data_IF_660133715420
#
_entry.id   IF_660133715420
#
_cell.length_a   1.000
_cell.length_b   1.000
_cell.length_c   1.000
_cell.angle_alpha   90.00
_cell.angle_beta   90.00
_cell.angle_gamma   90.00
#
_symmetry.space_group_name_H-M   'P 1'
#
loop_
_entity.id
_entity.type
_entity.pdbx_description
1 polymer ?
#
# COMPACT_ATOMS: atom_id res chain seq x y z
N UNK A 1 19.19 3.73 32.48
CA UNK A 1 18.29 3.24 31.19
C UNK A 1 18.42 1.51 31.50
N UNK A 2 18.84 0.80 32.32
CA UNK A 2 18.84 -1.00 32.43
C UNK A 2 17.35 -1.42 32.45
N UNK A 3 16.94 -0.31 33.32
CA UNK A 3 15.34 -1.29 34.49
C UNK A 3 14.01 -0.90 33.44
N UNK A 4 14.17 -0.04 32.23
CA UNK A 4 13.19 -0.13 30.79
C UNK A 4 12.73 -1.11 29.79
N UNK A 5 14.16 -1.66 29.77
CA UNK A 5 14.43 -3.31 28.94
C UNK A 5 13.96 -4.39 29.31
N UNK A 6 13.77 -4.54 30.77
CA UNK A 6 13.23 -5.49 31.53
C UNK A 6 11.84 -5.85 31.12
N UNK A 7 11.42 -4.51 31.43
CA UNK A 7 9.62 -4.49 31.40
C UNK A 7 8.84 -5.02 29.96
N UNK A 8 9.81 -4.43 29.02
CA UNK A 8 9.11 -5.15 27.53
C UNK A 8 9.54 -6.56 27.15
N UNK A 9 9.78 -6.98 27.92
CA UNK A 9 10.41 -8.50 27.52
C UNK A 9 9.20 -10.06 28.12
N UNK A 10 8.46 -8.87 29.05
CA UNK A 10 7.71 -9.48 30.03
C UNK A 10 5.94 -9.58 29.35
N UNK A 11 5.67 -8.72 28.33
CA UNK A 11 4.44 -8.37 27.70
C UNK A 11 4.92 -9.01 26.29
N UNK A 12 6.08 -10.33 26.01
CA UNK A 12 5.71 -11.14 25.08
C UNK A 12 4.85 -12.03 25.75
N UNK A 13 3.38 -12.04 25.90
CA UNK A 13 2.11 -13.38 26.17
C UNK A 13 2.35 -14.15 25.21
N UNK A 14 2.59 -14.87 25.65
CA UNK A 14 2.54 -16.14 24.25
C UNK A 14 0.95 -16.71 24.13
N UNK A 15 0.42 -15.52 23.20
CA UNK A 15 -0.06 -15.76 22.40
C UNK A 15 -0.10 -17.46 21.73
N UNK A 16 -0.34 -18.53 22.45
CA UNK A 16 -0.96 -20.27 22.54
C UNK A 16 -1.57 -20.26 20.99
N UNK A 17 -1.15 -20.19 19.83
CA UNK A 17 -1.99 -20.87 18.94
C UNK A 17 -2.53 -22.13 19.62
N UNK A 18 -3.77 -22.01 19.74
CA UNK A 18 -4.78 -22.77 20.13
C UNK A 18 -5.24 -23.51 18.76
N UNK A 19 -4.73 -24.26 18.50
CA UNK A 19 -5.41 -24.91 17.11
C UNK A 19 -6.35 -25.53 17.00
N UNK A 20 -7.54 -24.74 17.17
CA UNK A 20 -8.87 -25.69 17.18
C UNK A 20 -9.21 -25.99 15.64
N UNK A 21 -9.91 -26.89 15.60
CA UNK A 21 -10.35 -27.85 14.26
C UNK A 21 -11.31 -26.64 13.99
N UNK A 22 -11.04 -26.19 12.94
CA UNK A 22 -12.84 -25.74 12.02
C UNK A 22 -13.65 -26.34 11.53
N UNK A 23 -14.60 -26.59 11.47
CA UNK A 23 -15.91 -27.31 10.71
C UNK A 23 -16.26 -25.87 10.21
N UNK A 24 -16.45 -25.81 8.91
CA UNK A 24 -17.44 -24.99 7.97
C UNK A 24 -18.40 -25.47 6.74
N UNK A 25 -19.77 -25.31 7.70
CA UNK A 25 -21.04 -25.79 7.12
C UNK A 25 -22.05 -24.82 6.68
N UNK A 26 -23.18 -25.39 6.00
CA UNK A 26 -24.20 -24.76 5.75
C UNK A 26 -25.22 -24.93 6.71
N UNK A 27 -25.99 -24.49 7.59
CA UNK A 27 -27.73 -25.09 7.77
C UNK A 27 -28.55 -24.73 6.98
N UNK A 28 -29.95 -25.54 7.59
CA UNK A 28 -30.99 -25.89 6.88
C UNK A 28 -31.58 -24.82 6.03
N UNK A 29 -31.26 -23.26 6.35
CA UNK A 29 -31.33 -21.88 5.54
C UNK A 29 -30.28 -21.48 4.44
N UNK A 30 -29.02 -21.93 4.50
CA UNK A 30 -28.29 -22.15 3.61
C UNK A 30 -27.02 -21.33 4.20
N UNK A 31 -27.33 -20.84 5.19
CA UNK A 31 -26.34 -20.17 5.53
C UNK A 31 -25.19 -20.69 6.07
N UNK A 32 -23.58 -19.75 5.84
CA UNK A 32 -22.56 -20.36 5.79
C UNK A 32 -22.24 -20.17 7.47
N UNK A 33 -21.79 -21.52 8.07
CA UNK A 33 -21.22 -21.42 9.62
C UNK A 33 -20.04 -21.93 9.87
N UNK A 34 -19.24 -21.32 10.66
CA UNK A 34 -18.47 -22.00 11.36
C UNK A 34 -17.99 -21.79 12.59
N UNK A 35 -17.43 -23.43 12.72
CA UNK A 35 -17.44 -24.24 14.06
C UNK A 35 -16.21 -24.29 15.02
N UNK A 36 -15.85 -23.60 15.60
CA UNK A 36 -14.48 -24.25 16.02
C UNK A 36 -14.17 -24.12 17.49
N UNK A 37 -13.56 -25.35 17.99
CA UNK A 37 -13.32 -26.40 19.03
C UNK A 37 -12.24 -25.01 19.64
N UNK A 38 -12.78 -25.10 21.17
CA UNK A 38 -12.17 -24.16 21.94
C UNK A 38 -11.42 -24.36 23.40
N UNK A 39 -10.20 -24.70 23.60
CA UNK A 39 -9.54 -25.49 24.75
C UNK A 39 -9.43 -24.39 25.04
N UNK A 40 -9.80 -24.08 26.79
CA UNK A 40 -9.61 -22.84 27.31
C UNK A 40 -8.46 -23.68 28.63
N UNK A 41 -8.45 -22.73 29.33
CA UNK A 41 -7.58 -23.29 30.80
C UNK A 41 -8.55 -23.73 32.11
N UNK A 42 -8.53 -25.33 31.78
CA UNK A 42 -9.10 -25.96 32.58
C UNK A 42 -9.07 -25.26 34.02
N UNK A 43 -10.24 -24.94 34.53
CA UNK A 43 -10.38 -24.29 36.13
C UNK A 43 -10.50 -26.34 36.43
N UNK A 44 -10.45 -26.23 37.93
CA UNK A 44 -10.39 -28.05 38.06
C UNK A 44 -11.41 -28.78 37.92
N UNK A 45 -12.20 -28.28 38.12
CA UNK A 45 -13.83 -29.26 37.55
C UNK A 45 -14.56 -29.19 36.50
N UNK A 46 -13.89 -27.98 35.24
CA UNK A 46 -15.16 -27.95 34.31
C UNK A 46 -14.31 -28.86 33.11
N UNK A 47 -15.04 -29.31 32.08
CA UNK A 47 -14.48 -29.90 30.91
C UNK A 47 -14.13 -28.55 29.97
N UNK A 48 -13.09 -27.95 29.82
CA UNK A 48 -11.85 -27.00 29.17
C UNK A 48 -12.42 -26.87 28.28
N UNK A 49 -13.53 -27.84 27.34
CA UNK A 49 -14.27 -28.26 26.04
C UNK A 49 -15.12 -27.00 25.80
N UNK A 50 -15.37 -26.10 24.85
CA UNK A 50 -16.47 -25.21 24.66
C UNK A 50 -16.24 -25.25 22.79
N UNK A 51 -17.58 -25.33 22.22
CA UNK A 51 -17.56 -25.51 20.79
C UNK A 51 -18.22 -23.81 20.58
N UNK A 52 -17.48 -22.75 19.80
CA UNK A 52 -18.01 -22.37 19.25
C UNK A 52 -18.01 -21.67 18.23
N UNK A 53 -19.80 -21.54 17.75
CA UNK A 53 -20.35 -20.88 16.32
C UNK A 53 -20.08 -19.49 15.82
N UNK A 54 -19.62 -19.57 14.68
CA UNK A 54 -19.65 -18.32 14.49
C UNK A 54 -20.08 -18.27 12.94
N UNK A 55 -21.08 -16.64 12.67
CA UNK A 55 -21.89 -16.80 11.11
C UNK A 55 -20.72 -16.55 10.27
N UNK A 56 -20.46 -17.04 9.26
CA UNK A 56 -19.89 -17.30 7.59
C UNK A 56 -18.66 -18.28 8.35
N UNK A 57 -17.60 -17.95 7.05
CA UNK A 57 -16.43 -18.77 6.56
C UNK A 57 -15.13 -18.03 6.94
N UNK A 58 -14.05 -18.17 7.70
CA UNK A 58 -12.81 -17.74 7.46
C UNK A 58 -11.89 -17.69 5.99
N UNK A 59 -12.66 -18.75 4.95
CA UNK A 59 -12.59 -19.33 3.75
C UNK A 59 -12.62 -18.06 2.50
N UNK A 60 -12.34 -18.12 1.48
CA UNK A 60 -12.81 -17.47 0.10
C UNK A 60 -14.29 -17.97 -0.16
N UNK A 61 -14.07 -19.14 0.01
CA UNK A 61 -15.45 -19.92 -0.74
C UNK A 61 -15.98 -20.69 0.19
N UNK A 62 -17.02 -21.10 0.05
CA UNK A 62 -18.06 -22.51 0.37
C UNK A 62 -18.95 -23.12 -0.72
N UNK A 63 -18.08 -24.21 -0.79
CA UNK A 63 -17.48 -25.39 -0.23
C UNK A 63 -15.80 -24.84 0.08
N UNK A 64 -15.41 -25.10 0.72
CA UNK A 64 -14.22 -24.43 1.33
C UNK A 64 -13.15 -24.95 0.45
N UNK A 65 -13.05 -26.37 0.30
CA UNK A 65 -12.00 -26.82 -0.58
C UNK A 65 -12.79 -26.83 -2.59
N UNK A 66 -11.91 -25.99 -3.22
CA UNK A 66 -12.39 -25.77 -4.60
C UNK A 66 -10.70 -26.55 -5.30
N UNK A 67 -11.64 -26.67 -6.92
CA UNK A 67 -10.03 -27.12 -7.47
C UNK A 67 -9.35 -26.04 -8.04
N UNK A 68 -8.63 -26.04 -8.55
CA UNK A 68 -7.60 -25.36 -8.53
C UNK A 68 -6.17 -25.62 -8.42
N UNK A 69 -5.38 -23.90 -8.90
CA UNK A 69 -3.67 -24.65 -9.65
C UNK A 69 -3.04 -23.85 -9.12
N UNK A 70 -1.43 -24.21 -8.65
CA UNK A 70 -1.03 -23.16 -7.88
C UNK A 70 0.41 -22.89 -8.87
N UNK A 71 1.08 -21.81 -8.70
CA UNK A 71 2.31 -21.63 -9.10
C UNK A 71 3.60 -21.23 -7.55
N UNK A 72 4.43 -21.82 -7.58
CA UNK A 72 4.88 -22.16 -6.33
C UNK A 72 6.19 -20.75 -6.42
N UNK A 73 6.77 -20.97 -7.55
CA UNK A 73 7.61 -20.07 -8.01
C UNK A 73 7.49 -19.59 -9.54
N UNK A 74 8.38 -18.68 -9.90
CA UNK A 74 8.17 -17.79 -11.19
C UNK A 74 8.61 -18.78 -12.51
N UNK A 75 9.69 -19.11 -11.67
CA UNK A 75 9.87 -20.57 -13.32
C UNK A 75 9.18 -22.25 -13.08
N UNK A 76 8.42 -22.07 -11.65
CA UNK A 76 7.90 -23.18 -11.53
C UNK A 76 6.70 -23.89 -13.02
N UNK A 77 6.24 -25.08 -12.81
CA UNK A 77 5.05 -25.43 -13.41
C UNK A 77 4.09 -25.48 -12.69
N UNK A 78 2.60 -25.10 -13.15
CA UNK A 78 1.69 -24.86 -12.85
C UNK A 78 1.36 -26.33 -12.13
N UNK A 79 0.62 -26.55 -10.83
CA UNK A 79 0.11 -27.80 -10.17
C UNK A 79 -1.29 -27.76 -9.67
N UNK A 80 -2.10 -28.82 -9.96
CA UNK A 80 -2.99 -29.03 -9.77
C UNK A 80 -3.52 -29.59 -8.19
N UNK A 81 -4.17 -28.61 -7.61
CA UNK A 81 -4.87 -29.23 -6.16
C UNK A 81 -6.08 -28.56 -5.67
N UNK A 82 -6.52 -29.25 -5.08
CA UNK A 82 -8.02 -28.71 -4.29
C UNK A 82 -7.71 -27.48 -3.18
N UNK A 83 -7.95 -26.38 -3.35
CA UNK A 83 -7.16 -24.88 -2.70
C UNK A 83 -8.40 -25.00 -1.42
N UNK A 84 -7.85 -24.33 -0.79
CA UNK A 84 -8.60 -23.26 0.63
C UNK A 84 -7.64 -21.98 0.66
N UNK A 85 -8.15 -21.21 0.98
CA UNK A 85 -8.05 -19.80 0.72
C UNK A 85 -8.12 -19.30 2.19
N UNK A 86 -7.46 -18.99 3.08
CA UNK A 86 -8.27 -18.66 4.63
C UNK A 86 -7.82 -16.90 4.32
N UNK A 87 -8.74 -15.96 4.72
CA UNK A 87 -8.84 -14.65 4.42
C UNK A 87 -8.70 -13.91 5.51
N UNK A 88 -8.62 -15.15 6.83
CA UNK A 88 -7.94 -14.44 8.38
C UNK A 88 -6.27 -14.33 8.14
N UNK A 89 -5.77 -15.68 7.74
CA UNK A 89 -4.65 -15.89 8.38
C UNK A 89 -3.72 -15.39 6.81
N UNK A 90 -4.35 -15.17 5.81
CA UNK A 90 -3.73 -15.21 3.99
C UNK A 90 -2.90 -16.57 4.00
N UNK A 91 -3.25 -17.51 4.82
CA UNK A 91 -2.62 -19.08 4.64
C UNK A 91 -3.29 -19.44 3.22
N UNK A 92 -2.76 -20.12 2.28
CA UNK A 92 -2.70 -21.49 1.27
C UNK A 92 -2.86 -22.83 1.57
N UNK A 93 -3.84 -23.21 1.99
CA UNK A 93 -4.28 -24.65 2.22
C UNK A 93 -4.27 -25.46 0.40
N UNK A 94 -3.75 -26.86 0.66
CA UNK A 94 -3.81 -27.32 -0.92
C UNK A 94 -3.27 -28.74 -0.07
N UNK A 95 -3.94 -29.50 -0.98
CA UNK A 95 -4.54 -31.09 -0.82
C UNK A 95 -4.01 -31.51 -2.37
N UNK A 96 -3.14 -32.04 -2.79
CA UNK A 96 -2.52 -32.74 -3.74
C UNK A 96 -3.08 -33.89 -4.11
N UNK A 97 -3.65 -34.41 -5.60
CA UNK A 97 -3.75 -35.16 -6.06
C UNK A 97 -3.33 -36.67 -5.46
N UNK A 98 -4.28 -37.74 -4.51
CA UNK A 98 -3.12 -38.58 -3.83
C UNK A 98 -2.75 -38.63 -2.69
N UNK A 99 -3.20 -37.59 -2.31
CA UNK A 99 -2.44 -37.16 -1.37
C UNK A 99 -3.97 -36.83 0.07
N UNK A 100 -3.70 -37.62 1.19
CA UNK A 100 -4.75 -36.82 1.99
C UNK A 100 -4.72 -35.69 2.91
N UNK A 101 -2.97 -35.43 3.10
CA UNK A 101 -3.02 -34.76 4.00
C UNK A 101 -3.16 -33.26 3.21
N UNK A 102 -3.52 -32.31 4.15
CA UNK A 102 -3.57 -30.34 3.84
C UNK A 102 -2.30 -30.19 4.33
N UNK A 103 -1.57 -29.42 3.31
CA UNK A 103 -0.27 -28.70 3.29
C UNK A 103 -0.52 -26.94 3.56
N UNK A 104 -0.16 -26.29 4.34
CA UNK A 104 -0.01 -25.00 3.80
C UNK A 104 1.05 -24.31 2.89
N UNK A 105 0.87 -23.49 2.34
CA UNK A 105 1.58 -23.70 1.12
C UNK A 105 1.97 -21.86 0.41
N UNK A 106 3.13 -21.37 0.25
CA UNK A 106 3.03 -20.26 0.12
C UNK A 106 3.52 -19.41 -1.29
N UNK A 107 2.45 -20.05 -2.80
CA UNK A 107 2.35 -19.90 -3.62
C UNK A 107 2.75 -18.72 -4.17
N UNK A 108 3.30 -17.97 -5.03
CA UNK A 108 3.47 -16.87 -5.63
C UNK A 108 2.46 -16.42 -7.00
N UNK A 109 1.61 -17.49 -7.43
CA UNK A 109 0.33 -17.18 -7.65
C UNK A 109 -0.48 -18.58 -7.45
N UNK A 110 -2.16 -18.50 -7.17
CA UNK A 110 -2.78 -19.54 -7.43
C UNK A 110 -4.14 -18.78 -7.92
N UNK A 111 -4.53 -20.04 -8.68
CA UNK A 111 -6.39 -20.06 -9.56
C UNK A 111 -7.42 -20.94 -8.22
N UNK A 112 -8.50 -20.07 -8.30
CA UNK A 112 -9.66 -20.49 -7.59
C UNK A 112 -10.58 -20.21 -8.22
N UNK A 113 -11.87 -20.90 -8.87
CA UNK A 113 -12.92 -20.46 -9.77
C UNK A 113 -12.88 -19.53 -10.88
N UNK A 114 -11.68 -19.84 -11.38
CA UNK A 114 -11.01 -18.71 -12.36
C UNK A 114 -10.21 -17.48 -12.32
N UNK A 115 -10.79 -17.65 -10.80
CA UNK A 115 -9.97 -16.36 -10.36
C UNK A 115 -8.30 -16.01 -9.92
N UNK A 116 -7.36 -15.37 -10.91
CA UNK A 116 -6.03 -15.48 -10.25
C UNK A 116 -6.34 -14.57 -9.31
N UNK A 117 -4.94 -15.24 -8.48
CA UNK A 117 -4.55 -14.61 -7.12
C UNK A 117 -2.98 -14.22 -7.33
N UNK A 118 -2.22 -13.51 -6.77
CA UNK A 118 -0.79 -13.10 -6.90
C UNK A 118 -0.41 -12.53 -5.63
N UNK A 119 0.75 -13.01 -4.76
CA UNK A 119 1.47 -13.10 -4.01
C UNK A 119 1.61 -11.66 -4.28
N UNK A 120 1.56 -10.52 -3.11
CA UNK A 120 2.27 -9.42 -3.21
C UNK A 120 3.22 -9.25 -1.45
N UNK A 121 4.40 -8.97 -1.54
CA UNK A 121 5.25 -8.93 -0.46
C UNK A 121 4.64 -7.53 0.09
N UNK A 122 4.86 -7.51 0.89
CA UNK A 122 4.16 -6.37 2.36
C UNK A 122 4.65 -6.54 3.43
N UNK A 123 5.46 -5.23 3.54
CA UNK A 123 6.40 -5.76 5.24
C UNK A 123 5.96 -3.47 6.22
N UNK A 124 5.43 -4.69 7.19
CA UNK A 124 5.40 -3.44 8.51
C UNK A 124 5.63 -3.57 9.81
N UNK A 125 6.81 -2.96 9.65
CA UNK A 125 7.51 -2.37 10.97
C UNK A 125 8.81 -3.73 10.86
N UNK A 126 9.27 -3.67 9.20
CA UNK A 126 10.33 -4.66 9.21
C UNK A 126 9.90 -6.46 9.67
N UNK A 127 8.42 -6.88 10.22
CA UNK A 127 7.63 -7.94 9.20
C UNK A 127 7.43 -8.10 7.97
N UNK A 128 8.01 -9.09 7.58
CA UNK A 128 7.44 -9.74 6.06
C UNK A 128 6.13 -10.60 6.40
N UNK A 129 5.00 -9.75 5.56
CA UNK A 129 4.00 -10.80 5.27
C UNK A 129 2.83 -10.86 3.82
N UNK A 130 2.94 -12.11 3.53
CA UNK A 130 1.97 -12.45 2.31
C UNK A 130 0.66 -11.67 2.51
N UNK A 131 0.30 -11.07 1.41
CA UNK A 131 -1.00 -10.96 0.99
C UNK A 131 -1.03 -11.41 -0.24
N UNK A 132 -2.40 -11.57 -0.50
CA UNK A 132 -2.95 -12.34 -2.01
C UNK A 132 -3.65 -10.86 -2.51
N UNK A 133 -3.73 -10.88 -3.57
CA UNK A 133 -4.45 -9.88 -4.35
C UNK A 133 -4.96 -10.73 -5.79
N UNK A 134 -6.26 -10.50 -6.17
CA UNK A 134 -6.64 -10.57 -7.62
C UNK A 134 -6.40 -9.73 -8.45
N UNK A 135 -6.44 -9.79 -9.60
CA UNK A 135 -5.82 -9.07 -10.56
C UNK A 135 -7.33 -8.26 -11.38
N UNK A 136 -7.56 -7.45 -10.95
CA UNK A 136 -8.71 -7.09 -11.80
C UNK A 136 -8.52 -6.43 -13.13
N UNK A 137 -7.37 -5.72 -13.41
CA UNK A 137 -6.83 -5.19 -14.99
C UNK A 137 -5.52 -5.44 -14.74
N UNK A 138 -4.85 -6.14 -15.76
CA UNK A 138 -3.32 -6.45 -16.14
C UNK A 138 -2.80 -5.29 -17.33
N UNK A 139 -2.69 -4.78 -17.01
CA UNK A 139 -1.82 -3.64 -18.16
C UNK A 139 -0.79 -3.22 -17.69
N UNK A 140 0.15 -2.01 -18.10
CA UNK A 140 1.49 -1.32 -17.68
C UNK A 140 1.29 -1.29 -16.21
N UNK A 141 0.14 -0.52 -15.66
CA UNK A 141 -0.41 -0.20 -14.44
C UNK A 141 -1.18 -1.07 -14.15
N UNK A 142 -1.45 -2.56 -13.18
CA UNK A 142 -2.05 -3.17 -12.59
C UNK A 142 -3.12 -2.67 -11.81
N UNK A 143 -4.11 -3.03 -11.85
CA UNK A 143 -5.12 -2.84 -10.66
C UNK A 143 -5.46 -4.01 -10.30
N UNK A 144 -5.73 -4.41 -8.51
CA UNK A 144 -5.36 -5.45 -7.64
C UNK A 144 -6.68 -5.21 -6.35
N UNK A 145 -6.99 -6.59 -6.61
CA UNK A 145 -8.41 -6.48 -5.45
C UNK A 145 -7.33 -7.51 -4.46
N UNK A 146 -7.43 -7.10 -3.24
CA UNK A 146 -7.14 -8.13 -2.04
C UNK A 146 -8.48 -8.35 -0.67
N UNK A 147 -8.94 -9.18 -1.30
CA UNK A 147 -9.87 -10.02 -0.02
C UNK A 147 -9.29 -10.21 1.47
N UNK A 148 -9.63 -9.80 2.54
CA UNK A 148 -9.42 -9.98 3.96
C UNK A 148 -10.75 -10.39 4.48
N UNK A 149 -10.81 -11.02 5.96
CA UNK A 149 -11.61 -11.13 6.54
C UNK A 149 -11.38 -10.98 8.04
N UNK A 150 -12.45 -10.30 8.90
CA UNK A 150 -12.00 -10.40 10.12
C UNK A 150 -12.89 -10.65 11.18
N UNK A 151 -13.13 -11.28 11.78
CA UNK A 151 -14.21 -11.81 13.17
C UNK A 151 -14.57 -10.27 13.97
N UNK A 152 -15.51 -10.04 14.06
CA UNK A 152 -16.21 -9.06 14.17
C UNK A 152 -18.04 -9.31 14.99
N UNK A 153 -17.97 -8.35 15.99
CA UNK A 153 -19.27 -8.69 16.92
C UNK A 153 -20.65 -8.59 15.84
N UNK A 154 -21.67 -9.10 16.06
CA UNK A 154 -22.41 -8.40 15.48
C UNK A 154 -23.36 -7.39 15.92
N UNK A 155 -24.42 -6.90 15.13
CA UNK A 155 -24.88 -5.36 15.31
C UNK A 155 -26.16 -6.23 16.20
N UNK A 156 -27.12 -5.14 16.92
CA UNK A 156 -28.14 -5.42 17.71
C UNK A 156 -29.04 -6.09 16.58
N UNK A 157 -29.31 -5.64 15.08
CA UNK A 157 -30.08 -6.48 14.51
C UNK A 157 -29.71 -7.78 13.44
N UNK A 158 -28.33 -7.79 13.38
CA UNK A 158 -27.95 -9.36 13.48
C UNK A 158 -28.33 -10.39 14.47
N UNK A 159 -28.19 -9.86 15.50
CA UNK A 159 -28.32 -10.50 17.03
C UNK A 159 -29.73 -10.42 16.79
N UNK A 160 -30.61 -10.09 16.33
CA UNK A 160 -32.36 -10.38 16.57
C UNK A 160 -32.55 -11.07 15.30
N UNK A 161 -32.32 -10.84 14.00
CA UNK A 161 -32.30 -11.73 13.38
C UNK A 161 -32.35 -13.56 13.24
N UNK A 162 -31.04 -13.65 14.11
CA UNK A 162 -30.34 -15.08 14.27
C UNK A 162 -30.63 -15.47 15.67
N UNK A 163 -31.51 -14.60 16.66
CA UNK A 163 -32.14 -15.05 17.89
C UNK A 163 -32.39 -16.47 17.92
N UNK A 164 -32.61 -16.86 16.45
CA UNK A 164 -33.21 -18.71 16.75
C UNK A 164 -32.44 -19.79 16.08
N UNK A 165 -31.28 -18.93 15.93
CA UNK A 165 -29.86 -19.99 15.79
C UNK A 165 -29.22 -20.39 17.75
N UNK A 166 -29.87 -20.55 18.00
CA UNK A 166 -29.36 -21.54 19.76
C UNK A 166 -27.65 -21.62 19.88
N UNK A 167 -27.09 -22.11 18.27
CA UNK A 167 -25.87 -22.49 18.83
C UNK A 167 -25.05 -21.21 18.28
N UNK A 168 -25.16 -20.43 18.08
CA UNK A 168 -24.55 -19.24 17.78
C UNK A 168 -24.47 -18.06 19.55
N UNK A 169 -23.15 -19.18 19.85
CA UNK A 169 -23.11 -18.69 21.58
C UNK A 169 -22.11 -16.95 21.39
N UNK A 170 -21.47 -16.97 20.45
CA UNK A 170 -20.79 -15.48 20.75
C UNK A 170 -21.04 -14.44 19.66
N UNK A 171 -22.49 -14.28 19.11
CA UNK A 171 -22.58 -13.64 18.36
C UNK A 171 -21.64 -12.74 17.37
N UNK A 172 -21.02 -13.31 16.67
CA UNK A 172 -19.77 -13.05 15.94
C UNK A 172 -20.00 -13.68 14.82
N UNK A 173 -19.54 -13.04 13.77
CA UNK A 173 -19.64 -12.86 12.32
C UNK A 173 -18.64 -12.41 11.24
N UNK A 174 -18.18 -13.41 10.81
CA UNK A 174 -16.70 -12.92 9.54
C UNK A 174 -17.20 -11.88 8.68
N UNK A 175 -16.56 -11.10 8.74
CA UNK A 175 -16.44 -9.47 7.65
C UNK A 175 -15.57 -9.57 6.54
N UNK A 176 -16.31 -9.98 5.05
CA UNK A 176 -14.58 -9.23 4.21
C UNK A 176 -14.66 -8.07 4.05
N UNK A 177 -13.45 -7.77 3.91
CA UNK A 177 -12.98 -6.66 3.84
C UNK A 177 -12.21 -6.20 2.95
N UNK A 178 -12.71 -5.35 1.30
CA UNK A 178 -11.95 -5.61 0.03
C UNK A 178 -11.24 -4.39 0.43
N UNK A 179 -9.67 -4.59 -0.16
CA UNK A 179 -9.01 -3.27 -0.34
C UNK A 179 -8.59 -3.53 -1.83
N UNK A 180 -8.61 -2.69 -2.46
CA UNK A 180 -8.07 -2.30 -3.74
C UNK A 180 -6.30 -1.18 -3.82
N UNK A 181 -6.02 -1.68 -4.69
CA UNK A 181 -4.54 -1.42 -4.57
C UNK A 181 -4.48 -1.12 -6.46
N UNK A 182 -3.61 -0.35 -6.61
CA UNK A 182 -2.29 0.41 -8.52
C UNK A 182 -1.22 0.20 -8.00
N UNK A 183 -0.76 -0.54 -9.27
CA UNK A 183 0.37 -0.62 -9.34
C UNK A 183 1.33 -0.39 -10.42
N UNK A 184 1.96 0.65 -10.27
CA UNK A 184 2.69 1.02 -11.71
C UNK A 184 3.83 -0.06 -11.88
N UNK A 185 4.40 0.45 -13.39
CA UNK A 185 5.52 -0.66 -13.44
C UNK A 185 6.68 -1.04 -12.79
N UNK A 186 6.64 -2.31 -11.95
CA UNK A 186 7.48 -2.57 -11.36
C UNK A 186 7.48 -1.91 -9.98
N UNK A 187 6.41 -0.93 -10.10
CA UNK A 187 6.62 -0.43 -8.04
C UNK A 187 5.93 -0.82 -7.11
N UNK A 188 6.22 -0.73 -6.25
CA UNK A 188 4.94 -1.38 -4.99
C UNK A 188 3.52 -0.62 -5.59
N UNK A 189 2.44 -1.62 -4.76
CA UNK A 189 0.81 -1.31 -4.66
C UNK A 189 0.85 -0.53 -3.51
N UNK A 190 0.11 0.46 -4.24
CA UNK A 190 -0.55 1.79 -3.56
C UNK A 190 -1.46 1.46 -2.94
N UNK A 191 -1.77 1.10 -1.42
CA UNK A 191 -3.78 0.97 -1.03
C UNK A 191 -4.46 2.37 -2.06
N UNK A 192 -5.96 2.12 -2.82
CA UNK A 192 -6.39 3.03 -2.80
C UNK A 192 -7.71 3.41 -2.40
N UNK A 193 -8.67 4.04 -2.23
CA UNK A 193 -9.82 3.87 -1.98
C UNK A 193 -10.63 4.05 -3.58
N UNK A 194 -11.73 4.10 -3.90
CA UNK A 194 -12.74 4.29 -5.30
C UNK A 194 -12.67 5.65 -5.12
N UNK A 195 -12.22 6.46 -5.16
CA UNK A 195 -12.53 8.17 -4.67
C UNK A 195 -11.45 8.96 -6.24
N UNK A 196 -11.59 10.09 -6.23
CA UNK A 196 -11.10 10.86 -7.18
C UNK A 196 -9.70 11.23 -6.65
N UNK A 197 -10.03 11.65 -5.47
CA UNK A 197 -8.46 12.13 -4.32
C UNK A 197 -7.61 11.31 -4.64
N UNK A 198 -8.23 9.65 -3.99
CA UNK A 198 -7.26 8.51 -4.18
C UNK A 198 -6.37 8.27 -5.28
N UNK A 199 -7.19 8.52 -6.48
CA UNK A 199 -6.86 8.44 -7.83
C UNK A 199 -5.56 9.20 -7.83
N UNK A 200 -6.10 10.63 -7.62
CA UNK A 200 -5.32 11.73 -8.07
C UNK A 200 -3.69 11.84 -7.32
N UNK A 201 -3.50 11.62 -5.89
CA UNK A 201 -2.55 10.99 -5.35
C UNK A 201 -1.73 9.75 -5.64
N UNK A 202 -2.37 9.12 -6.31
CA UNK A 202 -1.49 7.70 -6.84
C UNK A 202 -0.85 8.23 -8.47
N UNK A 203 -1.56 9.07 -9.18
CA UNK A 203 -2.06 9.00 -10.59
C UNK A 203 -0.74 10.90 -10.55
N UNK A 204 -0.32 11.28 -9.72
CA UNK A 204 0.22 13.00 -9.71
C UNK A 204 0.57 12.95 -10.35
N UNK A 205 1.86 12.40 -11.40
CA UNK A 205 2.65 12.45 -12.84
C UNK A 205 1.11 13.31 -13.66
N UNK A 206 0.28 12.91 -13.63
CA UNK A 206 -0.83 13.12 -14.87
C UNK A 206 -2.23 13.57 -13.94
N UNK A 207 -1.78 13.85 -12.68
CA UNK A 207 -3.00 14.16 -11.49
C UNK A 207 -4.04 15.37 -12.70
N UNK A 208 -3.08 16.56 -12.96
CA UNK A 208 -4.11 17.80 -13.67
C UNK A 208 -4.61 17.24 -15.06
N UNK A 209 -4.14 16.02 -15.76
CA UNK A 209 -5.01 15.75 -16.96
C UNK A 209 -6.03 14.65 -16.26
N UNK A 210 -5.51 14.32 -15.65
CA UNK A 210 -6.99 12.82 -15.79
C UNK A 210 -7.87 13.54 -14.47
N UNK A 211 -7.59 14.82 -13.76
CA UNK A 211 -9.07 15.05 -12.79
C UNK A 211 -9.85 15.70 -13.54
N UNK A 212 -9.67 15.94 -14.86
CA UNK A 212 -10.84 16.09 -16.18
C UNK A 212 -11.71 15.11 -15.76
N UNK A 213 -11.42 13.61 -16.23
CA UNK A 213 -11.85 12.60 -16.40
C UNK A 213 -12.50 11.73 -15.27
N UNK A 214 -12.12 12.08 -14.07
CA UNK A 214 -12.78 11.18 -12.66
C UNK A 214 -14.08 12.17 -12.29
N UNK A 215 -15.38 11.58 -12.39
CA UNK A 215 -16.34 12.47 -11.43
C UNK A 215 -16.16 12.30 -10.19
N UNK A 216 -16.66 13.78 -9.68
CA UNK A 216 -17.00 13.89 -8.25
C UNK A 216 -18.18 12.68 -7.84
N UNK A 217 -17.70 11.68 -7.64
CA UNK A 217 -18.26 10.60 -6.76
C UNK A 217 -18.07 9.29 -6.72
N UNK A 218 -18.35 8.52 -5.98
CA UNK A 218 -17.73 6.92 -5.80
C UNK A 218 -17.51 6.27 -7.09
N UNK A 219 -16.17 5.86 -7.28
CA UNK A 219 -16.03 5.37 -9.01
C UNK A 219 -16.25 3.75 -8.59
N UNK A 220 -17.32 2.94 -9.37
CA UNK A 220 -17.13 1.85 -10.02
C UNK A 220 -15.44 1.23 -10.30
N UNK A 221 -15.63 -0.16 -10.31
CA UNK A 221 -14.18 -0.77 -10.87
C UNK A 221 -14.10 -0.90 -12.38
N UNK A 222 -14.99 -0.23 -12.85
CA UNK A 222 -14.68 -0.47 -14.56
C UNK A 222 -14.61 1.12 -15.06
N UNK A 223 -14.82 2.27 -14.00
CA UNK A 223 -14.31 4.01 -13.93
C UNK A 223 -13.08 3.60 -13.85
N UNK A 224 -12.78 2.99 -12.51
CA UNK A 224 -11.60 2.46 -12.73
C UNK A 224 -10.13 2.31 -13.45
N UNK A 225 -11.02 1.22 -14.22
CA UNK A 225 -10.02 0.32 -14.90
C UNK A 225 -10.03 1.75 -16.66
N UNK A 226 -11.24 2.30 -16.72
CA UNK A 226 -11.01 3.19 -17.74
C UNK A 226 -10.00 4.48 -17.69
N UNK A 227 -9.78 4.95 -16.15
CA UNK A 227 -8.68 6.17 -15.99
C UNK A 227 -7.36 5.36 -16.33
N UNK A 228 -7.44 3.93 -15.54
CA UNK A 228 -6.03 3.43 -15.63
C UNK A 228 -5.96 3.56 -17.08
N UNK A 229 -6.61 2.82 -17.78
CA UNK A 229 -6.27 2.65 -19.73
C UNK A 229 -5.87 4.64 -20.10
N UNK A 230 -6.73 5.49 -19.81
CA UNK A 230 -5.95 6.49 -19.57
C UNK A 230 -5.05 7.24 -19.11
N UNK A 231 -4.54 6.71 -18.14
CA UNK A 231 -3.02 7.12 -17.44
C UNK A 231 -2.18 6.68 -18.36
N UNK A 232 -2.00 5.18 -18.57
CA UNK A 232 -1.31 4.38 -19.16
C UNK A 232 -1.29 4.98 -20.54
N UNK A 233 -2.07 5.59 -21.47
CA UNK A 233 -1.84 6.16 -22.66
C UNK A 233 -1.36 7.62 -22.43
N UNK A 234 -1.37 8.28 -21.52
CA UNK A 234 -0.61 9.16 -21.17
C UNK A 234 1.07 8.95 -20.81
N UNK A 235 1.33 8.08 -20.23
CA UNK A 235 2.73 7.52 -19.64
C UNK A 235 3.57 7.16 -20.76
N UNK A 236 2.65 6.21 -21.92
CA UNK A 236 3.08 5.65 -23.26
C UNK A 236 3.71 7.32 -23.88
N UNK A 237 3.09 8.34 -24.16
CA UNK A 237 3.30 9.20 -24.90
C UNK A 237 4.74 9.77 -23.88
N UNK A 238 4.44 10.07 -22.71
CA UNK A 238 5.64 10.87 -21.82
C UNK A 238 6.81 9.89 -22.04
N UNK A 239 6.54 8.44 -21.83
CA UNK A 239 8.56 7.62 -22.12
C UNK A 239 9.29 8.03 -23.54
N UNK A 240 8.19 8.39 -24.11
CA UNK A 240 9.19 8.75 -25.46
C UNK A 240 9.45 10.41 -25.55
N UNK A 241 9.85 11.03 -24.44
CA UNK A 241 10.15 12.25 -24.39
C UNK A 241 12.09 12.52 -23.67
N UNK A 242 12.28 13.47 -23.49
CA UNK A 242 13.97 13.60 -23.50
C UNK A 242 14.80 13.03 -22.27
N UNK A 243 13.97 12.58 -21.28
CA UNK A 243 14.52 12.15 -20.11
C UNK A 243 13.64 11.37 -19.17
N UNK A 244 14.05 9.86 -19.64
CA UNK A 244 12.80 8.87 -19.17
C UNK A 244 13.33 9.04 -17.54
N UNK A 245 14.32 9.09 -16.63
CA UNK A 245 14.19 8.88 -15.20
C UNK A 245 13.35 9.83 -14.57
N UNK A 246 12.36 11.06 -15.28
CA UNK A 246 11.60 12.02 -14.64
C UNK A 246 10.05 11.42 -14.68
N UNK A 247 10.31 10.30 -15.37
CA UNK A 247 8.58 9.70 -15.61
C UNK A 247 8.67 8.47 -15.56
N UNK A 248 9.80 7.80 -14.62
CA UNK A 248 10.53 6.48 -14.09
C UNK A 248 8.95 6.12 -12.87
N UNK A 249 8.11 5.28 -12.95
CA UNK A 249 7.13 5.06 -11.76
C UNK A 249 7.75 4.72 -10.20
N UNK A 250 8.76 3.69 -10.51
CA UNK A 250 9.46 3.72 -9.02
C UNK A 250 10.19 4.26 -8.32
N UNK A 251 10.91 5.29 -9.30
CA UNK A 251 11.93 6.44 -8.75
C UNK A 251 10.76 7.51 -8.24
N UNK A 252 9.84 7.68 -9.04
CA UNK A 252 8.72 9.04 -8.39
C UNK A 252 7.85 8.31 -7.20
N UNK A 253 7.82 6.92 -7.17
CA UNK A 253 7.06 6.46 -5.87
C UNK A 253 8.14 6.93 -4.63
N UNK A 254 9.39 6.27 -4.96
CA UNK A 254 10.26 6.43 -3.98
C UNK A 254 10.66 8.03 -3.76
N UNK A 255 10.43 8.77 -4.36
CA UNK A 255 10.66 9.88 -3.83
C UNK A 255 9.35 10.47 -3.35
N UNK A 256 7.89 10.78 -3.67
CA UNK A 256 6.95 10.28 -2.37
C UNK A 256 6.69 10.03 -0.77
N UNK A 257 7.95 8.89 -1.01
CA UNK A 257 7.80 7.84 -0.23
C UNK A 257 8.70 8.53 1.00
N UNK A 258 9.66 9.51 0.62
CA UNK A 258 11.10 9.60 1.35
C UNK A 258 10.94 11.43 1.13
N UNK A 259 10.22 11.74 0.27
CA UNK A 259 10.18 13.20 0.81
C UNK A 259 9.14 13.89 1.45
N UNK A 260 8.95 14.20 2.51
CA UNK A 260 7.69 14.58 3.01
C UNK A 260 7.89 16.23 3.86
N UNK A 261 6.58 16.91 3.65
CA UNK A 261 6.48 18.01 3.68
C UNK A 261 6.57 18.10 5.47
N UNK A 262 8.16 18.47 5.97
CA UNK A 262 8.03 18.97 7.61
C UNK A 262 6.76 19.89 7.98
N UNK A 263 5.94 18.75 8.55
CA UNK A 263 4.83 19.73 9.32
C UNK A 263 4.73 20.48 10.29
N UNK A 264 5.74 21.27 11.03
CA UNK A 264 6.83 22.20 11.76
C UNK A 264 6.41 23.26 10.77
N UNK A 265 7.02 22.80 9.85
CA UNK A 265 7.42 24.20 8.78
C UNK A 265 5.79 24.94 7.99
N UNK A 266 5.10 23.53 7.70
CA UNK A 266 4.22 23.49 7.14
C UNK A 266 3.36 24.68 7.89
N UNK A 267 3.30 23.84 9.25
CA UNK A 267 2.07 24.75 9.84
C UNK A 267 2.64 26.65 10.47
N UNK A 268 3.63 26.80 9.60
CA UNK A 268 4.57 28.16 9.75
C UNK A 268 4.15 29.40 8.80
N UNK A 269 4.04 28.18 7.49
CA UNK A 269 3.31 28.77 6.11
C UNK A 269 4.40 29.00 5.22
N UNK A 270 5.69 28.18 5.51
CA UNK A 270 7.06 28.23 5.11
C UNK A 270 6.74 27.66 3.73
N UNK A 271 7.52 27.81 2.46
CA UNK A 271 7.59 27.22 1.50
C UNK A 271 9.15 27.52 0.58
N UNK A 272 9.59 26.55 -0.38
CA UNK A 272 10.70 26.94 -0.59
C UNK A 272 11.15 25.81 -1.65
N UNK A 273 12.41 25.98 -3.20
CA UNK A 273 13.01 25.07 -3.64
C UNK A 273 13.80 24.50 -3.15
N UNK A 274 14.63 23.23 -3.86
CA UNK A 274 15.42 22.66 -3.42
C UNK A 274 15.79 22.23 -4.64
N UNK A 275 17.28 22.58 -4.94
CA UNK A 275 18.23 21.55 -6.28
C UNK A 275 19.12 20.70 -5.31
N UNK A 276 18.80 19.36 -5.99
CA UNK A 276 19.80 18.09 -5.76
C UNK A 276 20.23 17.69 -7.13
N UNK A 277 22.01 18.01 -6.79
CA UNK A 277 22.80 17.06 -8.21
C UNK A 277 23.31 15.69 -7.53
N UNK A 278 22.70 14.86 -8.31
CA UNK A 278 23.38 13.25 -8.45
C UNK A 278 23.66 12.49 -9.16
N UNK A 279 24.52 11.27 -9.17
CA UNK A 279 24.45 10.52 -9.86
C UNK A 279 24.49 9.83 -9.70
N UNK A 280 24.02 8.60 -11.28
CA UNK A 280 23.67 6.98 -10.68
C UNK A 280 24.89 6.39 -11.37
N UNK A 281 25.17 5.27 -11.41
CA UNK A 281 26.35 4.99 -11.56
C UNK A 281 25.89 3.86 -12.53
N UNK A 282 27.12 2.52 -12.96
CA UNK A 282 26.77 1.21 -13.53
C UNK A 282 25.78 0.88 -13.54
N UNK A 283 25.42 0.40 -11.86
CA UNK A 283 24.73 -0.61 -11.05
C UNK A 283 23.87 -0.07 -10.78
N UNK A 284 23.49 1.62 -11.31
CA UNK A 284 21.65 2.08 -10.95
C UNK A 284 22.07 2.59 -9.31
N UNK A 285 23.10 2.80 -8.93
CA UNK A 285 23.08 3.22 -7.35
C UNK A 285 23.53 4.83 -7.82
N UNK A 286 22.61 5.81 -6.68
CA UNK A 286 22.02 6.96 -6.77
C UNK A 286 23.65 7.17 -5.54
N UNK A 287 24.44 8.31 -6.02
CA UNK A 287 25.37 8.72 -5.42
C UNK A 287 26.07 10.15 -5.68
N UNK A 288 27.05 10.76 -5.23
CA UNK A 288 27.37 11.98 -5.25
C UNK A 288 26.84 13.14 -5.34
N UNK A 289 25.16 12.88 -3.88
CA UNK A 289 24.65 13.76 -3.57
C UNK A 289 25.11 15.30 -3.28
N UNK A 290 24.04 16.07 -3.96
CA UNK A 290 24.68 17.75 -3.53
C UNK A 290 23.60 18.34 -3.61
N UNK A 291 23.51 19.74 -2.66
CA UNK A 291 22.79 20.60 -2.52
C UNK A 291 22.96 21.81 -3.69
N UNK A 292 22.47 21.94 -4.54
CA UNK A 292 23.29 22.91 -5.62
C UNK A 292 22.13 24.59 -5.20
N UNK A 293 21.13 24.41 -4.42
CA UNK A 293 20.26 25.58 -4.26
C UNK A 293 21.24 26.12 -3.08
N UNK A 294 21.16 27.43 -2.98
CA UNK A 294 21.51 28.16 -0.93
C UNK A 294 21.07 27.25 -0.07
N UNK A 295 21.52 27.88 0.68
CA UNK A 295 20.88 26.93 2.19
C UNK A 295 19.92 27.18 2.69
N UNK A 296 18.59 26.54 2.81
CA UNK A 296 17.37 27.13 3.61
C UNK A 296 17.68 26.41 4.91
N UNK A 297 18.59 27.38 5.40
CA UNK A 297 19.09 27.06 7.01
C UNK A 297 17.83 27.41 7.94
N UNK A 298 17.67 26.36 8.79
CA UNK A 298 16.81 25.79 9.41
C UNK A 298 15.03 25.22 9.84
N UNK A 299 15.20 25.07 7.88
CA UNK A 299 13.88 24.55 7.53
C UNK A 299 14.09 22.86 7.25
N UNK A 300 15.42 22.33 7.01
CA UNK A 300 15.65 21.19 7.49
C UNK A 300 14.72 20.55 5.49
N UNK A 301 15.13 21.28 4.82
CA UNK A 301 14.10 20.95 2.94
C UNK A 301 15.77 20.16 2.58
N UNK A 302 16.57 20.66 2.73
CA UNK A 302 17.28 20.44 2.22
C UNK A 302 18.10 19.20 2.52
N UNK A 303 18.49 18.67 3.74
CA UNK A 303 18.74 18.07 4.36
C UNK A 303 17.72 16.33 4.11
N UNK A 304 16.12 16.55 4.46
CA UNK A 304 15.47 16.05 3.51
C UNK A 304 15.22 15.17 2.31
N UNK A 305 15.98 16.24 1.05
CA UNK A 305 16.06 15.77 -0.34
C UNK A 305 16.74 14.87 -0.21
N UNK A 306 18.42 15.86 0.05
CA UNK A 306 19.86 14.89 0.41
C UNK A 306 19.43 13.24 1.23
N UNK A 307 18.83 13.05 2.15
CA UNK A 307 18.61 11.82 3.04
C UNK A 307 17.41 10.89 1.93
N UNK A 308 16.26 11.39 1.43
CA UNK A 308 15.66 10.82 0.59
C UNK A 308 16.52 9.70 -0.32
N UNK A 309 17.21 10.71 -1.34
CA UNK A 309 18.21 10.53 -2.58
C UNK A 309 19.26 9.14 -2.11
N UNK A 310 19.95 9.92 -0.58
CA UNK A 310 20.99 8.58 -0.58
C UNK A 310 20.67 7.52 -0.34
N UNK A 311 19.14 7.25 0.19
CA UNK A 311 18.54 5.91 0.46
C UNK A 311 17.42 5.41 -0.10
N UNK A 312 17.89 5.83 -1.41
CA UNK A 312 17.45 5.24 -2.88
C UNK A 312 17.60 3.93 -2.86
N UNK A 313 16.86 2.95 -3.45
CA UNK A 313 17.30 1.59 -3.57
C UNK A 313 18.29 1.76 -5.57
N UNK A 314 18.81 0.67 -5.96
CA UNK A 314 19.07 0.96 -6.89
C UNK A 314 18.35 0.32 -8.19
N UNK A 315 18.24 2.04 -9.21
CA UNK A 315 17.73 1.90 -10.01
C UNK A 315 17.91 1.07 -11.59
N UNK A 316 17.42 0.81 -12.68
CA UNK A 316 18.00 0.76 -13.67
C UNK A 316 19.27 1.14 -14.01
N UNK A 317 20.21 0.17 -14.32
CA UNK A 317 21.38 0.82 -14.45
C UNK A 317 21.40 1.63 -16.01
N UNK A 318 20.21 1.15 -17.29
CA UNK A 318 20.07 2.06 -17.96
C UNK A 318 19.65 3.85 -17.95
N UNK A 319 19.89 3.92 -16.75
CA UNK A 319 19.46 5.82 -16.37
C UNK A 319 20.81 6.37 -15.56
N UNK A 320 22.09 5.39 -16.26
CA UNK A 320 23.53 6.22 -15.42
C UNK A 320 23.82 7.54 -16.15
N UNK A 321 24.11 8.18 -15.47
CA UNK A 321 24.07 9.74 -15.69
C UNK A 321 24.09 10.67 -14.89
N UNK A 322 24.57 12.20 -15.01
CA UNK A 322 24.73 13.10 -13.95
C UNK A 322 23.09 14.03 -14.00
N UNK A 323 22.73 14.01 -12.83
CA UNK A 323 21.34 14.87 -12.81
C UNK A 323 20.94 16.36 -11.82
N UNK A 324 19.84 17.17 -12.31
CA UNK A 324 19.61 17.85 -11.01
C UNK A 324 18.08 17.30 -11.03
N UNK A 325 17.47 17.41 -9.70
CA UNK A 325 15.84 17.35 -9.30
C UNK A 325 15.95 18.72 -8.51
N UNK A 326 15.22 19.50 -9.54
CA UNK A 326 14.56 20.33 -9.03
C UNK A 326 13.18 19.44 -7.77
N UNK A 327 13.43 19.82 -6.51
CA UNK A 327 12.16 19.28 -5.82
C UNK A 327 11.59 20.70 -4.91
N UNK A 328 10.25 20.94 -5.16
CA UNK A 328 9.45 22.32 -4.97
C UNK A 328 8.09 21.69 -3.76
N UNK A 329 8.52 22.32 -2.78
CA UNK A 329 7.85 22.51 -1.00
C UNK A 329 6.54 23.33 -1.81
N UNK A 330 5.08 23.27 -2.04
CA UNK A 330 4.50 24.19 -2.23
C UNK A 330 3.46 24.54 -1.14
N UNK A 331 2.83 25.59 -0.18
CA UNK A 331 2.19 25.52 0.53
C UNK A 331 0.63 25.94 0.30
N UNK A 332 0.05 25.41 0.64
CA UNK A 332 -1.81 26.28 0.00
C UNK A 332 -2.79 26.66 1.54
N UNK A 333 -3.12 27.55 1.66
CA UNK A 333 -3.96 27.99 3.26
C UNK A 333 -5.15 28.36 2.29
N UNK A 334 -5.99 27.45 2.69
CA UNK A 334 -7.69 27.68 1.79
C UNK A 334 -8.31 28.90 2.75
N UNK A 335 -7.92 29.49 3.50
CA UNK A 335 -8.21 30.93 4.07
C UNK A 335 -7.55 32.12 3.11
N UNK A 336 -6.87 32.17 2.56
CA UNK A 336 -5.84 33.24 2.08
C UNK A 336 -7.24 33.62 0.44
N UNK A 337 -7.51 32.33 -0.34
CA UNK A 337 -8.47 32.09 -1.45
C UNK A 337 -7.15 32.86 -3.00
N UNK A 338 -5.75 32.58 -2.12
CA UNK A 338 -4.82 32.89 -3.28
C UNK A 338 -4.24 31.50 -4.04
N UNK A 339 -4.77 30.92 -3.80
CA UNK A 339 -4.05 29.15 -4.19
C UNK A 339 -2.74 28.55 -3.93
N UNK A 340 -2.27 28.11 -4.21
CA UNK A 340 -1.11 27.33 -3.85
C UNK A 340 -0.05 28.44 -4.09
N UNK A 341 0.99 28.98 -3.08
CA UNK A 341 1.93 29.68 -3.19
C UNK A 341 3.37 28.73 -3.50
N UNK A 342 3.90 29.02 -4.51
CA UNK A 342 5.01 28.43 -5.93
C UNK A 342 6.37 29.23 -5.37
N UNK A 343 7.22 28.13 -5.15
CA UNK A 343 8.71 29.20 -5.13
C UNK A 343 8.68 30.01 -6.49
N UNK A 344 9.36 30.98 -6.34
CA UNK A 344 9.57 31.69 -7.67
C UNK A 344 11.20 31.95 -8.10
N UNK A 345 12.05 31.57 -7.14
CA UNK A 345 13.78 31.50 -7.17
C UNK A 345 14.17 30.37 -8.03
N UNK A 346 14.87 30.78 -9.16
CA UNK A 346 15.38 29.62 -9.88
C UNK A 346 17.09 29.76 -9.92
N UNK A 347 17.36 28.09 -10.02
CA UNK A 347 18.91 27.86 -9.64
C UNK A 347 19.78 28.59 -10.59
N UNK A 348 20.35 29.38 -10.87
CA UNK A 348 21.38 29.47 -12.41
C UNK A 348 21.70 28.58 -12.96
N UNK A 349 22.25 28.57 -14.05
CA UNK A 349 22.44 27.35 -15.15
C UNK A 349 23.76 27.34 -15.21
N UNK A 350 24.67 28.33 -14.70
CA UNK A 350 26.11 27.58 -13.76
C UNK A 350 26.03 26.65 -13.27
N UNK A 351 25.33 26.69 -12.30
CA UNK A 351 25.34 25.77 -11.12
C UNK A 351 24.57 24.54 -11.68
N UNK A 352 23.92 24.85 -12.20
CA UNK A 352 23.16 23.02 -12.87
C UNK A 352 24.56 22.74 -13.77
N UNK A 353 25.38 23.24 -14.26
CA UNK A 353 26.68 22.37 -15.31
C UNK A 353 26.07 21.48 -16.51
N UNK A 354 26.50 20.87 -16.84
CA UNK A 354 25.88 19.60 -17.63
C UNK A 354 25.36 18.59 -17.23
N UNK A 355 24.74 18.67 -15.96
CA UNK A 355 23.70 17.75 -15.60
C UNK A 355 22.42 17.79 -16.48
N UNK A 356 22.15 16.70 -16.64
CA UNK A 356 20.36 16.30 -16.97
C UNK A 356 19.53 17.13 -16.22
N UNK A 357 18.64 18.15 -16.36
CA UNK A 357 17.85 18.84 -15.01
C UNK A 357 16.66 17.59 -15.37
N UNK A 358 16.01 17.24 -14.38
CA UNK A 358 14.98 16.28 -14.46
C UNK A 358 13.04 17.32 -14.16
N UNK A 359 12.59 16.31 -14.41
CA UNK A 359 11.05 17.65 -14.06
C UNK A 359 10.85 17.90 -12.68
N UNK A 360 9.70 18.97 -12.47
CA UNK A 360 10.06 19.83 -11.07
C UNK A 360 9.21 18.53 -10.69
N UNK A 361 9.82 18.01 -8.97
CA UNK A 361 9.09 16.87 -7.96
C UNK A 361 8.66 17.97 -7.39
N UNK A 362 7.07 17.94 -7.10
CA UNK A 362 6.31 18.70 -6.28
C UNK A 362 5.78 18.32 -4.91
N UNK A 363 6.12 18.84 -3.75
CA UNK A 363 5.73 18.12 -2.53
C UNK A 363 4.73 19.64 -2.15
N UNK A 364 3.44 19.09 -1.85
CA UNK A 364 2.10 19.65 -1.93
C UNK A 364 2.07 20.16 -0.12
N UNK A 365 1.79 20.55 0.38
CA UNK A 365 1.13 20.87 2.03
C UNK A 365 -0.06 21.88 1.92
N UNK A 366 -0.95 21.47 2.53
CA UNK A 366 -2.47 22.03 2.79
C UNK A 366 -3.12 22.50 4.20
N UNK A 367 -3.35 23.55 4.33
CA UNK A 367 -3.82 23.79 5.82
C UNK A 367 -5.16 24.38 5.69
N UNK A 368 -5.89 24.49 7.17
CA UNK A 368 -6.68 25.88 7.12
C UNK A 368 -6.35 26.25 8.31
N UNK A 369 -5.77 27.51 8.53
CA UNK A 369 -5.83 28.00 9.58
C UNK A 369 -5.13 30.10 9.56
N UNK A 370 -6.50 30.11 10.21
CA UNK A 370 -5.94 31.79 10.40
C UNK A 370 -4.75 32.31 10.60
N UNK A 371 -4.33 33.43 10.27
CA UNK A 371 -2.97 34.21 10.71
C UNK A 371 -1.86 33.56 10.70
N UNK A 372 -1.88 32.63 9.63
CA UNK A 372 -0.47 32.20 9.34
C UNK A 372 -0.12 33.30 8.10
N UNK A 373 1.47 33.87 7.62
CA UNK A 373 1.43 34.72 6.59
C UNK A 373 2.63 33.52 5.89
N UNK A 374 2.41 33.82 4.50
CA UNK A 374 3.05 32.66 3.52
C UNK A 374 4.22 33.25 3.15
N UNK A 375 5.93 32.41 3.54
CA UNK A 375 7.22 32.94 3.41
C UNK A 375 7.70 31.78 2.44
N UNK A 376 8.56 32.56 1.13
CA UNK A 376 9.36 31.72 0.47
C UNK A 376 10.86 31.54 1.03
N UNK A 377 11.28 30.32 1.19
CA UNK A 377 12.67 30.29 1.55
C UNK A 377 13.69 29.94 0.45
N UNK A 378 14.54 30.67 -0.05
CA UNK A 378 15.87 31.17 -0.71
C UNK A 378 17.24 31.06 0.20
N UNK A 379 18.29 30.50 0.26
CA UNK A 379 19.26 31.28 0.55
C UNK A 379 19.39 31.65 2.48
N UNK A 380 20.58 32.32 2.62
CA UNK A 380 20.38 32.95 3.99
C UNK A 380 19.47 34.22 4.15
N UNK A 381 18.46 33.86 5.05
CA UNK A 381 17.82 34.62 5.64
C UNK A 381 18.71 35.53 6.53
N UNK A 382 18.82 37.06 6.45
CA UNK A 382 19.26 37.82 7.23
C UNK A 382 18.12 38.27 7.72
#
# INVERSE_FOLDING_TARGET
MIRLTFLFCLLSVFSLKTYGQYTVYQDEKGQVMTTMDVYGSARINSTAYNKVTVLGSPFLTYPVWQEGKVLLDRSGKEINCRLAYNLVTSEILCQFAGDSAVKIITPELFTINGIEFVRQQSSLVGINYYQYASIVHNGPTKFLKSLTKRLEPMNSSEIINNKHNKDILNSSIYRTQTNYYIQKAGARPDLISLSKNSLLDIFYEQSEKIAAKIPDKNLTLFEVVDIINYYDSLMAVARTATYPLSQNPLFNQLLHSKIIYPNWVGNQGIYGRVYAGFDIDSLGKVSRVTILSPDNVGFGFAQLVQNALEKLPNLDPTYIGNYVLPVTFTFTNSYEQAGPHIPINRLSTDRVGNRIVLDEFVVPYAISKKGITSKEVWGYYR
#
